data_IF_046740917629
#
_entry.id   IF_046740917629
#
_cell.length_a   1.000
_cell.length_b   1.000
_cell.length_c   1.000
_cell.angle_alpha   90.00
_cell.angle_beta   90.00
_cell.angle_gamma   90.00
#
_symmetry.space_group_name_H-M   'P 1'
#
loop_
_entity.id
_entity.type
_entity.pdbx_description
1 polymer ?
#
# COMPACT_ATOMS: atom_id res chain seq x y z
N UNK A 1 -12.34 80.99 -9.47
CA UNK A 1 -11.80 82.37 -9.98
C UNK A 1 -13.03 82.73 -10.56
N UNK A 2 -13.95 83.66 -10.37
CA UNK A 2 -14.72 84.37 -10.77
C UNK A 2 -15.06 86.00 -11.09
N UNK A 3 -14.72 85.95 -12.30
CA UNK A 3 -15.27 87.59 -12.71
C UNK A 3 -16.25 88.21 -12.18
N UNK A 4 -15.95 89.64 -11.74
CA UNK A 4 -16.90 90.56 -11.08
C UNK A 4 -17.03 91.93 -11.77
N UNK A 5 -17.58 92.40 -12.97
CA UNK A 5 -18.06 93.43 -13.30
C UNK A 5 -19.03 94.33 -12.56
N UNK A 6 -18.56 95.47 -12.68
CA UNK A 6 -20.01 96.31 -11.98
C UNK A 6 -19.67 97.91 -12.53
N UNK A 7 -20.47 97.88 -13.41
CA UNK A 7 -20.32 99.62 -14.28
C UNK A 7 -21.61 100.38 -13.42
N UNK A 8 -20.95 101.53 -12.83
CA UNK A 8 -21.56 102.59 -13.07
C UNK A 8 -21.44 104.06 -13.09
N UNK A 9 -22.04 104.60 -14.30
CA UNK A 9 -21.75 106.01 -14.40
C UNK A 9 -22.34 107.64 -13.99
N UNK A 10 -22.21 108.70 -14.09
CA UNK A 10 -22.75 109.93 -13.79
C UNK A 10 -23.04 110.13 -12.27
N UNK A 11 -22.69 111.22 -12.23
CA UNK A 11 -22.88 113.11 -12.05
C UNK A 11 -22.39 113.63 -11.26
N UNK A 12 -21.89 115.01 -12.29
CA UNK A 12 -21.77 116.23 -11.94
C UNK A 12 -22.63 116.95 -11.10
N UNK A 13 -22.85 117.71 -9.84
CA UNK A 13 -22.66 119.25 -10.15
C UNK A 13 -21.79 119.80 -9.18
N UNK A 14 -20.91 121.20 -9.53
CA UNK A 14 -19.64 122.08 -8.32
C UNK A 14 -20.71 122.56 -7.68
N UNK A 15 -20.87 122.82 -6.25
CA UNK A 15 -21.21 123.56 -5.74
C UNK A 15 -20.13 123.74 -4.20
N UNK A 16 -19.33 125.08 -4.48
CA UNK A 16 -17.99 125.66 -3.27
C UNK A 16 -19.15 125.82 -2.13
N UNK A 17 -19.20 125.07 -1.31
CA UNK A 17 -19.56 125.84 0.15
C UNK A 17 -17.70 125.49 1.42
N UNK A 18 -17.15 126.29 1.78
CA UNK A 18 -16.03 126.19 2.72
C UNK A 18 -16.35 125.41 3.76
N UNK A 19 -15.69 123.86 4.05
CA UNK A 19 -15.88 123.41 5.47
C UNK A 19 -14.63 123.17 5.92
N UNK A 20 -14.61 123.48 7.18
CA UNK A 20 -12.70 123.97 7.76
C UNK A 20 -11.53 122.89 7.44
N UNK A 21 -11.03 123.38 7.14
CA UNK A 21 -9.40 122.71 6.91
C UNK A 21 -9.60 121.88 8.14
N UNK A 22 -9.23 120.42 8.02
CA UNK A 22 -9.40 119.27 9.02
C UNK A 22 -7.72 119.84 9.68
N UNK A 23 -7.98 120.03 11.54
CA UNK A 23 -7.10 120.43 11.90
C UNK A 23 -5.10 119.38 12.30
N UNK A 24 -4.53 119.66 11.76
CA UNK A 24 -3.45 118.62 10.73
C UNK A 24 -2.83 118.04 12.23
N UNK A 25 -3.13 118.77 13.25
CA UNK A 25 -3.11 118.00 14.82
C UNK A 25 -4.08 116.92 15.26
N UNK A 26 -5.29 116.82 14.47
CA UNK A 26 -6.32 115.23 14.60
C UNK A 26 -5.94 114.55 13.99
N UNK A 27 -5.59 115.08 12.63
CA UNK A 27 -4.92 113.69 11.33
C UNK A 27 -3.40 112.90 12.44
N UNK A 28 -2.67 113.49 12.92
CA UNK A 28 -1.27 113.45 13.21
C UNK A 28 -1.91 112.22 14.80
N UNK A 29 -2.92 113.00 15.51
CA UNK A 29 -3.35 111.91 16.96
C UNK A 29 -3.93 110.63 16.45
N UNK A 30 -4.87 110.95 14.82
CA UNK A 30 -5.41 109.63 14.79
C UNK A 30 -4.60 108.60 14.29
N UNK A 31 -3.59 109.20 13.40
CA UNK A 31 -2.29 108.26 12.79
C UNK A 31 -1.40 107.40 13.87
N UNK A 32 -1.32 107.86 14.33
CA UNK A 32 -1.06 108.10 16.48
C UNK A 32 -1.30 106.41 17.04
N UNK A 33 -2.70 106.86 16.75
CA UNK A 33 -4.31 106.00 17.52
C UNK A 33 -3.93 104.48 16.36
N UNK A 34 -4.03 104.62 15.18
CA UNK A 34 -4.03 103.98 13.83
C UNK A 34 -2.64 103.13 14.17
N UNK A 35 -1.61 103.26 14.04
CA UNK A 35 0.04 103.07 14.29
C UNK A 35 -0.03 102.36 15.68
N UNK A 36 -0.46 102.79 17.15
CA UNK A 36 -0.33 102.27 18.25
C UNK A 36 -1.41 100.82 17.95
N UNK A 37 -2.66 100.60 17.30
CA UNK A 37 -3.57 99.83 17.29
C UNK A 37 -2.74 98.82 16.10
N UNK A 38 -2.23 99.46 15.14
CA UNK A 38 -1.63 98.20 14.27
C UNK A 38 -0.22 97.69 14.89
N UNK A 39 0.77 98.62 16.05
CA UNK A 39 2.29 97.97 16.94
C UNK A 39 1.31 96.78 17.89
N UNK A 40 -0.23 96.89 18.54
CA UNK A 40 -0.64 95.93 19.28
C UNK A 40 -1.58 94.84 18.64
N UNK A 41 -1.97 95.12 17.62
CA UNK A 41 -2.06 93.90 16.58
C UNK A 41 -1.30 93.02 16.15
N UNK A 42 -0.49 93.72 16.08
CA UNK A 42 1.41 93.31 15.54
C UNK A 42 1.99 92.41 16.38
N UNK A 43 1.78 93.06 17.83
CA UNK A 43 2.51 92.30 19.13
C UNK A 43 1.18 90.85 18.98
N UNK A 44 0.27 91.25 19.08
CA UNK A 44 -0.55 90.12 19.71
C UNK A 44 -0.79 89.06 18.65
N UNK A 45 -0.24 89.28 17.03
CA UNK A 45 0.16 88.69 16.18
C UNK A 45 1.09 87.47 16.54
N UNK A 46 2.08 88.43 16.67
CA UNK A 46 3.67 87.82 16.96
C UNK A 46 3.56 86.79 18.32
N UNK A 47 2.62 87.15 19.38
CA UNK A 47 2.65 86.39 20.55
C UNK A 47 1.87 85.01 19.94
N UNK A 48 0.78 85.47 19.39
CA UNK A 48 -0.10 84.19 18.33
C UNK A 48 1.06 83.53 17.52
N UNK A 49 1.71 83.97 17.11
CA UNK A 49 2.57 83.27 16.12
C UNK A 49 3.60 82.34 16.97
N UNK A 50 3.92 82.90 17.76
CA UNK A 50 4.91 82.25 18.78
C UNK A 50 4.44 80.91 19.76
N UNK A 51 3.26 81.51 19.75
CA UNK A 51 2.56 79.85 20.56
C UNK A 51 2.32 79.16 19.79
N UNK A 52 1.70 79.88 18.55
CA UNK A 52 1.59 78.63 17.32
C UNK A 52 3.30 77.22 17.12
N UNK A 53 4.31 78.21 16.81
CA UNK A 53 5.99 77.97 16.63
C UNK A 53 6.08 76.93 17.74
N UNK A 54 5.85 77.25 19.26
CA UNK A 54 5.93 76.42 20.20
C UNK A 54 5.25 75.32 20.16
N UNK A 55 3.96 75.00 19.43
CA UNK A 55 3.34 74.24 19.53
C UNK A 55 3.67 72.70 18.37
N UNK A 56 3.80 73.55 17.44
CA UNK A 56 4.29 72.53 16.27
C UNK A 56 5.59 72.23 16.38
N UNK A 57 6.26 72.79 16.68
CA UNK A 57 8.02 72.41 17.50
C UNK A 57 7.51 70.99 18.28
N UNK A 58 6.84 71.31 19.30
CA UNK A 58 6.26 70.14 19.88
C UNK A 58 5.50 68.81 19.41
N UNK A 59 4.84 69.08 18.03
CA UNK A 59 3.98 67.79 17.42
C UNK A 59 5.25 67.62 16.76
N UNK A 60 5.82 68.24 16.03
CA UNK A 60 7.27 67.89 15.04
C UNK A 60 8.16 67.16 16.12
N UNK A 61 8.40 66.68 17.12
CA UNK A 61 9.37 66.32 18.08
C UNK A 61 8.25 65.04 18.40
N UNK A 62 7.47 65.09 18.49
CA UNK A 62 6.29 63.89 18.77
C UNK A 62 6.06 62.91 17.48
N UNK A 63 6.01 63.69 16.13
CA UNK A 63 6.10 62.79 15.38
C UNK A 63 7.35 62.24 14.73
N UNK A 64 8.65 62.94 15.31
CA UNK A 64 9.59 62.19 15.01
C UNK A 64 9.79 61.23 15.82
N UNK A 65 9.80 61.17 17.16
CA UNK A 65 9.29 60.25 18.35
C UNK A 65 8.55 59.16 17.67
N UNK A 66 7.94 59.38 17.42
CA UNK A 66 7.14 58.41 16.59
C UNK A 66 7.24 57.68 15.27
N UNK A 67 7.69 58.71 14.50
CA UNK A 67 8.63 58.14 13.14
C UNK A 67 9.80 56.96 13.33
N UNK A 68 10.78 57.02 14.50
CA UNK A 68 11.90 56.27 14.84
C UNK A 68 11.29 55.13 16.00
N UNK A 69 10.22 55.64 16.50
CA UNK A 69 9.42 54.12 16.82
C UNK A 69 8.94 53.37 16.04
N UNK A 70 8.45 53.86 14.97
CA UNK A 70 7.81 53.01 13.96
C UNK A 70 9.18 52.28 12.91
N UNK A 71 10.40 53.09 12.50
CA UNK A 71 11.29 52.88 11.88
C UNK A 71 12.10 51.65 12.54
N UNK A 72 12.26 51.25 13.92
CA UNK A 72 12.56 50.50 14.85
C UNK A 72 11.95 49.33 14.64
N UNK A 73 10.59 49.54 15.04
CA UNK A 73 9.31 48.29 14.41
C UNK A 73 9.62 47.87 13.67
N UNK A 74 9.67 48.59 12.25
CA UNK A 74 9.87 47.78 11.33
C UNK A 74 10.94 47.35 10.66
N UNK A 75 12.13 47.66 11.10
CA UNK A 75 13.62 47.24 11.03
C UNK A 75 13.52 45.70 11.87
N UNK A 76 12.84 46.02 13.10
CA UNK A 76 12.84 44.46 14.09
C UNK A 76 11.95 43.83 13.11
N UNK A 77 11.02 43.52 12.91
CA UNK A 77 9.87 43.05 12.52
C UNK A 77 10.29 42.43 10.97
N UNK A 78 11.23 43.00 10.08
CA UNK A 78 11.88 42.55 8.85
C UNK A 78 12.74 41.91 8.85
N UNK A 79 13.37 42.11 10.29
CA UNK A 79 14.71 41.17 10.81
C UNK A 79 14.02 39.50 11.08
N UNK A 80 13.04 39.53 12.01
CA UNK A 80 12.46 38.87 12.25
C UNK A 80 11.96 37.78 11.17
N UNK A 81 11.02 38.34 10.68
CA UNK A 81 9.99 37.83 9.45
C UNK A 81 11.57 37.06 8.30
N UNK A 82 12.59 37.77 8.30
CA UNK A 82 13.89 36.74 7.38
C UNK A 82 14.57 36.16 8.17
N UNK A 83 14.63 35.90 9.42
CA UNK A 83 14.92 34.57 10.21
C UNK A 83 14.09 33.26 10.22
N UNK A 84 12.91 33.69 10.49
CA UNK A 84 11.72 32.76 10.21
C UNK A 84 11.47 32.53 9.29
N UNK A 85 11.82 33.29 8.12
CA UNK A 85 11.85 32.85 6.67
C UNK A 85 12.71 31.83 5.96
N UNK A 86 14.26 32.51 6.50
CA UNK A 86 15.36 31.32 6.46
C UNK A 86 15.15 29.84 7.29
N UNK A 87 15.00 29.99 8.57
CA UNK A 87 14.48 29.40 9.23
C UNK A 87 13.40 27.57 8.58
N UNK A 88 12.17 28.31 8.04
CA UNK A 88 11.33 27.71 7.35
C UNK A 88 11.36 26.79 6.22
N UNK A 89 12.46 27.98 5.09
CA UNK A 89 13.24 27.12 4.36
C UNK A 89 13.63 25.87 4.23
N UNK A 90 14.64 26.33 5.41
CA UNK A 90 15.22 25.00 5.53
C UNK A 90 14.68 23.91 6.47
N UNK A 91 13.68 24.19 7.37
CA UNK A 91 12.43 23.05 7.45
C UNK A 91 11.73 22.28 6.45
N UNK A 92 11.53 23.38 5.34
CA UNK A 92 10.99 22.88 3.98
C UNK A 92 11.85 21.95 3.33
N UNK A 93 12.71 22.30 3.31
CA UNK A 93 13.91 21.22 2.56
C UNK A 93 14.27 20.19 3.06
N UNK A 94 14.85 20.12 4.71
CA UNK A 94 14.89 18.97 5.14
C UNK A 94 13.42 17.86 5.23
N UNK A 95 12.03 18.33 5.36
CA UNK A 95 10.76 17.11 5.31
C UNK A 95 11.27 17.04 3.98
N UNK A 96 11.37 17.72 2.73
CA UNK A 96 11.74 16.95 1.48
C UNK A 96 12.34 16.04 1.52
N UNK A 97 14.15 16.36 1.93
CA UNK A 97 15.11 15.72 1.83
C UNK A 97 14.17 14.00 3.13
N UNK A 98 13.88 14.24 3.72
CA UNK A 98 13.29 12.90 4.90
C UNK A 98 12.22 12.54 3.93
N UNK A 99 11.64 13.07 3.16
CA UNK A 99 10.06 12.47 2.27
C UNK A 99 10.71 11.72 1.52
N UNK A 100 11.84 12.23 0.59
CA UNK A 100 12.48 11.55 -0.25
C UNK A 100 13.29 9.92 0.08
N UNK A 101 14.03 10.48 1.81
CA UNK A 101 14.32 9.19 1.98
C UNK A 101 13.58 7.97 2.66
N UNK A 102 12.37 8.44 2.78
CA UNK A 102 11.17 7.71 3.47
C UNK A 102 11.00 6.52 1.84
N UNK A 103 10.55 7.36 1.14
CA UNK A 103 9.43 6.96 -0.27
C UNK A 103 10.88 6.14 -0.40
N UNK A 104 11.98 6.19 -0.91
CA UNK A 104 13.44 5.80 -1.38
C UNK A 104 13.47 3.80 -0.66
N UNK A 105 12.78 4.03 0.68
CA UNK A 105 13.01 2.80 1.88
C UNK A 105 11.93 2.26 1.69
N UNK A 106 10.80 3.32 1.16
CA UNK A 106 9.30 2.14 0.93
C UNK A 106 9.46 1.13 -0.59
N UNK A 107 9.96 1.99 -1.43
CA UNK A 107 10.50 1.49 -2.50
C UNK A 107 11.47 -0.05 -2.51
N UNK A 108 12.63 0.63 -1.60
CA UNK A 108 13.32 -1.38 -1.39
C UNK A 108 12.83 -2.19 -0.63
N UNK A 109 11.39 -1.59 0.53
CA UNK A 109 10.88 -2.69 1.19
C UNK A 109 9.81 -3.70 0.74
N UNK A 110 9.35 -2.58 -0.38
CA UNK A 110 8.21 -3.61 -1.62
C UNK A 110 9.14 -4.46 -2.07
N UNK A 111 10.05 -3.71 -2.63
CA UNK A 111 10.71 -4.90 -3.77
C UNK A 111 11.51 -5.95 -2.79
N UNK A 112 12.32 -5.71 -1.99
CA UNK A 112 11.95 -6.68 -0.87
C UNK A 112 11.65 -8.06 -0.42
N UNK A 113 9.92 -7.81 -0.22
CA UNK A 113 8.92 -8.10 0.43
C UNK A 113 8.25 -8.86 -1.40
N UNK A 114 8.28 -8.10 -2.39
CA UNK A 114 8.10 -9.41 -3.65
C UNK A 114 8.93 -10.37 -3.74
N UNK A 115 10.26 -9.91 -3.66
CA UNK A 115 11.04 -11.26 -3.42
C UNK A 115 11.07 -12.22 -2.52
N UNK A 116 10.98 -11.71 -1.22
CA UNK A 116 10.22 -13.07 -0.81
C UNK A 116 8.86 -13.48 -0.62
N UNK A 117 7.72 -12.49 -1.20
CA UNK A 117 6.80 -13.64 -2.09
C UNK A 117 6.92 -14.37 -2.73
N UNK A 118 7.80 -14.05 -4.00
CA UNK A 118 8.23 -15.22 -5.23
C UNK A 118 8.76 -16.27 -4.33
N UNK A 119 10.36 -16.12 -3.35
CA UNK A 119 11.06 -17.09 -3.30
C UNK A 119 10.45 -17.90 -2.08
N UNK A 120 9.24 -17.15 -1.31
CA UNK A 120 8.62 -18.22 -0.52
C UNK A 120 7.83 -19.04 -1.22
N UNK A 121 7.07 -18.26 -2.46
CA UNK A 121 5.99 -19.51 -3.55
C UNK A 121 6.65 -20.13 -4.60
N UNK A 122 7.68 -19.97 -4.62
CA UNK A 122 8.86 -20.80 -5.16
C UNK A 122 9.08 -22.67 -4.03
N UNK A 123 9.74 -21.69 -2.96
CA UNK A 123 10.19 -23.31 -2.01
C UNK A 123 8.67 -24.01 -1.87
N UNK A 124 7.78 -23.04 -1.98
CA UNK A 124 5.90 -24.12 -1.21
C UNK A 124 5.63 -24.89 -2.62
N UNK A 125 6.17 -24.37 -3.96
CA UNK A 125 5.97 -25.09 -4.77
C UNK A 125 7.15 -26.27 -5.30
N UNK A 126 8.34 -26.39 -4.85
CA UNK A 126 8.91 -26.88 -4.94
C UNK A 126 8.41 -27.80 -3.61
N UNK A 127 8.53 -27.64 -2.66
CA UNK A 127 8.12 -28.54 -1.25
C UNK A 127 6.86 -29.36 -1.68
N UNK A 128 5.51 -28.53 -2.07
CA UNK A 128 4.49 -29.80 -2.64
C UNK A 128 4.94 -30.18 -3.99
N UNK A 129 5.61 -30.27 -4.86
CA UNK A 129 5.99 -30.89 -5.92
C UNK A 129 6.69 -32.91 -5.52
N UNK A 130 7.96 -32.23 -4.65
CA UNK A 130 8.66 -33.06 -3.54
C UNK A 130 7.79 -34.00 -3.14
N UNK A 131 6.64 -33.70 -2.28
CA UNK A 131 5.89 -34.35 -1.44
C UNK A 131 4.95 -35.23 -2.51
N UNK A 132 4.80 -34.83 -3.71
CA UNK A 132 3.73 -35.39 -4.59
C UNK A 132 4.85 -36.66 -5.33
N UNK A 133 5.39 -36.46 -5.43
CA UNK A 133 6.88 -37.33 -5.95
C UNK A 133 7.11 -38.53 -4.71
N UNK A 134 7.40 -38.09 -3.41
CA UNK A 134 7.46 -39.29 -2.49
C UNK A 134 6.21 -39.81 -2.21
N UNK A 135 4.49 -39.43 -2.33
CA UNK A 135 3.55 -39.97 -2.39
C UNK A 135 3.43 -41.13 -3.35
N UNK A 136 4.08 -40.76 -4.60
CA UNK A 136 4.18 -41.65 -5.78
C UNK A 136 4.76 -42.77 -5.54
N UNK A 137 6.06 -42.29 -5.29
CA UNK A 137 7.41 -42.87 -4.55
C UNK A 137 6.78 -44.28 -3.85
N UNK A 138 6.01 -43.52 -2.87
CA UNK A 138 5.54 -44.75 -2.11
C UNK A 138 4.79 -45.84 -2.33
N UNK A 139 3.62 -45.13 -2.66
CA UNK A 139 2.22 -46.01 -3.75
C UNK A 139 3.28 -46.77 -4.56
N UNK A 140 4.21 -46.85 -5.85
CA UNK A 140 5.13 -47.47 -6.34
C UNK A 140 5.33 -48.65 -5.22
N UNK A 141 6.32 -48.13 -4.42
CA UNK A 141 7.23 -49.21 -3.44
C UNK A 141 5.76 -50.34 -3.07
N UNK A 142 4.72 -49.55 -2.45
CA UNK A 142 4.28 -50.88 -1.54
C UNK A 142 3.22 -51.17 -3.05
N UNK A 143 3.15 -50.99 -3.99
CA UNK A 143 2.60 -51.85 -4.92
C UNK A 143 3.56 -52.70 -5.49
N UNK A 144 4.61 -52.49 -5.77
CA UNK A 144 5.76 -53.36 -5.93
C UNK A 144 5.99 -54.37 -4.78
N UNK A 145 6.20 -54.37 -3.66
CA UNK A 145 6.55 -55.01 -2.80
C UNK A 145 5.09 -55.83 -2.60
N UNK A 146 3.75 -55.34 -2.69
CA UNK A 146 2.85 -56.88 -2.71
C UNK A 146 2.70 -57.42 -4.15
N UNK A 147 3.18 -56.99 -5.43
CA UNK A 147 3.86 -58.00 -6.71
C UNK A 147 4.74 -58.96 -6.09
N UNK A 148 5.81 -58.48 -5.55
CA UNK A 148 7.04 -59.25 -4.78
C UNK A 148 6.64 -60.54 -4.14
N UNK A 149 5.75 -60.14 -3.48
CA UNK A 149 4.99 -61.03 -2.05
C UNK A 149 3.67 -61.95 -3.29
N UNK A 150 3.40 -61.79 -3.83
CA UNK A 150 2.31 -62.85 -4.90
C UNK A 150 3.28 -63.60 -5.87
N UNK A 151 4.24 -63.02 -5.93
CA UNK A 151 5.26 -63.73 -7.16
C UNK A 151 6.20 -64.76 -6.58
N UNK A 152 6.43 -64.24 -5.31
CA UNK A 152 7.24 -65.36 -3.70
C UNK A 152 6.02 -66.29 -3.87
N UNK A 153 4.66 -66.06 -3.52
CA UNK A 153 3.66 -67.57 -2.99
C UNK A 153 3.69 -67.92 -4.55
N UNK A 154 3.53 -67.56 -5.70
CA UNK A 154 2.77 -68.55 -6.64
C UNK A 154 4.35 -69.29 -7.18
N UNK A 155 5.92 -68.50 -6.70
CA UNK A 155 7.01 -69.52 -7.26
C UNK A 155 6.39 -70.69 -5.68
N UNK A 156 6.52 -70.53 -4.55
CA UNK A 156 6.22 -71.65 -3.79
C UNK A 156 5.25 -72.38 -4.16
N UNK A 157 3.74 -72.26 -4.35
CA UNK A 157 2.95 -73.11 -5.04
C UNK A 157 3.50 -74.03 -6.19
N UNK A 158 3.90 -73.15 -7.15
CA UNK A 158 4.83 -74.00 -8.07
C UNK A 158 5.71 -75.29 -7.88
N UNK A 159 6.40 -74.74 -6.69
CA UNK A 159 7.79 -75.86 -6.51
C UNK A 159 7.31 -76.52 -5.64
N UNK A 160 6.02 -76.74 -4.95
CA UNK A 160 5.22 -77.96 -4.15
C UNK A 160 4.17 -78.47 -4.74
N UNK A 161 3.75 -77.73 -5.85
CA UNK A 161 3.31 -78.80 -6.56
C UNK A 161 3.85 -79.76 -8.04
N UNK A 162 5.47 -79.09 -8.44
CA UNK A 162 6.48 -79.59 -9.26
C UNK A 162 7.16 -80.99 -7.84
N UNK A 163 6.47 -80.58 -7.04
CA UNK A 163 7.62 -81.73 -6.03
C UNK A 163 6.33 -82.79 -5.77
N UNK A 164 5.47 -82.50 -5.35
CA UNK A 164 4.36 -83.86 -5.43
C UNK A 164 3.77 -84.26 -6.98
N UNK A 165 3.97 -83.64 -7.77
CA UNK A 165 4.20 -84.58 -9.15
C UNK A 165 5.13 -85.36 -9.09
N UNK A 166 6.80 -85.09 -8.95
CA UNK A 166 7.95 -85.87 -9.03
C UNK A 166 7.52 -87.20 -7.46
N UNK A 167 7.32 -87.08 -6.78
CA UNK A 167 6.75 -87.50 -5.32
C UNK A 167 5.39 -88.80 -6.29
N UNK A 168 4.99 -88.00 -6.70
CA UNK A 168 3.90 -89.37 -7.41
C UNK A 168 4.44 -90.34 -8.41
N UNK A 169 5.29 -89.98 -9.14
CA UNK A 169 5.78 -90.54 -10.00
C UNK A 169 6.90 -91.20 -9.72
N UNK A 170 7.19 -91.06 -8.55
CA UNK A 170 8.65 -91.78 -8.38
C UNK A 170 7.48 -92.98 -7.22
N UNK A 171 6.56 -92.59 -6.86
CA UNK A 171 5.79 -93.84 -5.83
C UNK A 171 5.15 -94.74 -6.73
N UNK A 172 4.79 -94.31 -8.00
CA UNK A 172 4.22 -94.89 -9.01
C UNK A 172 4.85 -95.95 -9.43
N UNK A 173 6.20 -95.19 -10.06
CA UNK A 173 7.51 -96.03 -11.01
C UNK A 173 7.54 -97.58 -9.68
N UNK A 174 7.72 -97.12 -8.44
CA UNK A 174 7.97 -98.36 -7.04
C UNK A 174 7.22 -99.10 -7.11
N UNK A 175 5.62 -98.37 -6.76
CA UNK A 175 4.33 -99.40 -7.19
C UNK A 175 3.72 -99.99 -8.16
N UNK A 176 4.06 -99.29 -9.55
CA UNK A 176 3.81 -100.00 -10.72
C UNK A 176 4.70 -100.85 -11.18
N UNK A 177 5.90 -101.08 -10.93
CA UNK A 177 6.65 -101.89 -10.99
C UNK A 177 6.29 -103.11 -10.27
N UNK A 178 5.50 -103.59 -9.26
CA UNK A 178 5.13 -104.45 -8.66
C UNK A 178 3.69 -105.09 -9.52
N UNK A 179 2.67 -104.13 -9.97
CA UNK A 179 1.69 -104.38 -10.45
C UNK A 179 1.60 -104.64 -11.99
N UNK A 180 2.78 -104.60 -12.58
CA UNK A 180 3.03 -104.37 -13.67
C UNK A 180 2.86 -105.84 -14.73
N UNK A 181 2.08 -106.66 -14.12
CA UNK A 181 1.57 -107.67 -14.82
C UNK A 181 -0.02 -107.54 -15.43
N UNK A 182 -0.76 -106.41 -15.40
CA UNK A 182 -1.92 -106.47 -15.39
C UNK A 182 -2.10 -104.80 -16.55
N UNK A 183 -2.56 -104.93 -17.39
CA UNK A 183 -2.63 -104.28 -18.59
C UNK A 183 -3.70 -102.58 -18.38
N UNK A 184 -3.00 -101.76 -18.39
CA UNK A 184 -3.99 -100.56 -17.97
C UNK A 184 -5.40 -100.30 -18.41
N UNK A 185 -6.18 -100.56 -17.75
CA UNK A 185 -7.85 -101.04 -17.84
C UNK A 185 -8.04 -99.35 -17.65
N UNK A 186 -8.99 -99.17 -18.89
CA UNK A 186 -9.93 -97.92 -19.19
C UNK A 186 -9.93 -97.12 -18.00
N UNK A 187 -10.73 -97.41 -16.55
CA UNK A 187 -10.85 -96.79 -15.20
C UNK A 187 -9.45 -96.01 -14.96
N UNK A 188 -8.14 -96.43 -15.10
CA UNK A 188 -6.90 -96.13 -14.51
C UNK A 188 -6.76 -95.63 -15.19
N UNK A 189 -7.20 -95.59 -16.87
CA UNK A 189 -6.09 -94.33 -17.31
C UNK A 189 -7.32 -93.02 -17.32
N UNK A 190 -8.52 -93.10 -17.06
CA UNK A 190 -9.30 -91.72 -16.58
C UNK A 190 -8.88 -91.05 -15.62
N UNK A 191 -8.48 -92.03 -14.54
CA UNK A 191 -7.63 -91.58 -13.38
C UNK A 191 -6.93 -90.35 -13.39
N UNK A 192 -5.60 -91.58 -14.47
CA UNK A 192 -4.35 -90.56 -14.67
C UNK A 192 -4.50 -89.16 -15.32
N UNK A 193 -5.65 -89.35 -16.51
CA UNK A 193 -5.92 -88.41 -17.34
C UNK A 193 -6.04 -87.23 -16.46
N UNK A 194 -7.00 -87.44 -15.46
CA UNK A 194 -7.98 -86.57 -14.52
C UNK A 194 -6.43 -86.02 -13.46
N UNK A 195 -5.81 -86.57 -13.28
CA UNK A 195 -4.70 -86.06 -12.36
C UNK A 195 -3.53 -85.22 -13.16
N UNK A 196 -3.58 -85.49 -14.45
CA UNK A 196 -2.76 -84.98 -15.22
C UNK A 196 -3.38 -83.52 -15.62
N UNK A 197 -4.37 -83.18 -15.89
CA UNK A 197 -5.88 -82.48 -15.73
C UNK A 197 -5.56 -81.57 -14.59
N UNK A 198 -5.42 -81.97 -13.44
CA UNK A 198 -5.85 -81.02 -12.17
C UNK A 198 -4.21 -80.76 -12.05
N UNK A 199 -3.00 -81.33 -12.20
CA UNK A 199 -1.91 -80.91 -11.86
C UNK A 199 -1.64 -79.49 -13.21
N UNK A 200 -2.16 -79.59 -14.39
CA UNK A 200 -1.98 -78.97 -15.47
C UNK A 200 -2.78 -77.69 -15.22
N UNK A 201 -4.01 -77.73 -14.97
CA UNK A 201 -4.87 -76.68 -14.12
C UNK A 201 -3.98 -75.86 -12.84
N UNK A 202 -3.76 -76.51 -12.00
CA UNK A 202 -2.75 -76.05 -10.50
C UNK A 202 -1.04 -75.22 -11.52
N UNK A 203 -0.69 -75.82 -12.05
CA UNK A 203 0.77 -75.08 -12.88
C UNK A 203 0.03 -74.07 -13.75
N UNK A 204 -1.11 -73.80 -14.24
CA UNK A 204 -1.73 -73.01 -14.54
C UNK A 204 -2.19 -71.62 -14.15
N UNK A 205 -2.97 -72.10 -13.30
CA UNK A 205 -3.33 -70.66 -11.96
C UNK A 205 -2.47 -70.09 -11.20
N UNK A 206 -1.09 -71.15 -10.88
CA UNK A 206 -0.05 -70.31 -10.24
C UNK A 206 1.46 -70.09 -11.40
N UNK A 207 0.73 -69.80 -12.58
CA UNK A 207 2.01 -69.17 -13.39
C UNK A 207 1.83 -67.72 -13.67
N UNK A 208 2.90 -66.97 -13.76
CA UNK A 208 2.62 -65.66 -13.87
C UNK A 208 2.41 -65.12 -15.08
N UNK A 209 1.11 -64.24 -15.12
CA UNK A 209 0.44 -63.73 -16.46
C UNK A 209 0.62 -62.25 -16.28
N UNK A 210 1.23 -61.87 -16.77
CA UNK A 210 1.85 -60.29 -16.23
C UNK A 210 0.61 -59.65 -17.48
N UNK A 211 -0.35 -60.04 -18.32
CA UNK A 211 -1.38 -59.33 -18.83
C UNK A 211 -3.03 -59.72 -18.31
N UNK A 212 -2.84 -60.44 -16.92
CA UNK A 212 -3.88 -60.73 -16.58
C UNK A 212 -3.99 -59.52 -14.67
N UNK A 213 -2.38 -58.94 -14.88
CA UNK A 213 -2.39 -57.88 -14.00
C UNK A 213 -2.88 -56.24 -14.39
N UNK A 214 -2.36 -56.48 -15.94
CA UNK A 214 -2.22 -54.97 -16.71
C UNK A 214 -3.99 -55.13 -16.65
N UNK A 215 -4.68 -55.80 -16.86
CA UNK A 215 -6.23 -56.03 -17.13
C UNK A 215 -6.58 -55.65 -15.43
N UNK A 216 -6.34 -55.91 -14.34
CA UNK A 216 -7.04 -55.86 -13.66
C UNK A 216 -6.50 -54.17 -12.78
N UNK A 217 -5.34 -53.74 -13.23
CA UNK A 217 -4.89 -52.20 -13.25
C UNK A 217 -6.11 -51.21 -14.10
N UNK A 218 -6.52 -51.75 -15.16
CA UNK A 218 -6.89 -50.67 -16.14
C UNK A 218 -8.28 -51.12 -15.18
N UNK A 219 -8.98 -51.90 -14.57
CA UNK A 219 -10.63 -51.78 -13.97
C UNK A 219 -10.53 -51.59 -12.30
N UNK A 220 -9.61 -50.66 -11.82
CA UNK A 220 -9.98 -49.62 -10.88
C UNK A 220 -9.99 -48.44 -11.02
N UNK A 221 -11.06 -47.82 -10.46
CA UNK A 221 -11.54 -46.82 -10.82
C UNK A 221 -11.18 -45.20 -10.06
N UNK A 222 -10.64 -44.64 -11.44
CA UNK A 222 -10.16 -43.32 -11.50
C UNK A 222 -10.99 -42.74 -9.87
N UNK A 223 -10.41 -42.34 -9.00
CA UNK A 223 -11.40 -41.78 -7.87
C UNK A 223 -11.38 -40.81 -8.00
N UNK A 224 -12.13 -39.32 -8.28
CA UNK A 224 -12.93 -38.54 -8.53
C UNK A 224 -12.32 -37.76 -8.08
N UNK A 225 -11.14 -36.45 -8.31
CA UNK A 225 -11.33 -34.61 -8.22
C UNK A 225 -13.13 -34.36 -8.26
N UNK A 226 -13.45 -34.48 -7.03
CA UNK A 226 -14.31 -33.57 -6.99
C UNK A 226 -15.20 -33.90 -5.70
N UNK A 227 -15.25 -33.05 -4.28
CA UNK A 227 -15.67 -32.56 -3.45
C UNK A 227 -15.61 -31.55 -2.87
N UNK A 228 -15.48 -30.23 -3.58
CA UNK A 228 -15.48 -28.89 -2.40
C UNK A 228 -17.28 -28.52 -1.82
N UNK A 229 -16.70 -28.60 -0.19
CA UNK A 229 -17.71 -28.74 0.11
C UNK A 229 -18.72 -26.86 -0.36
N UNK A 230 -19.59 -26.92 -0.93
CA UNK A 230 -20.53 -25.39 -0.95
C UNK A 230 -20.91 -25.57 0.10
N UNK A 231 -20.36 -23.70 0.64
CA UNK A 231 -21.21 -23.25 2.18
C UNK A 231 -22.55 -23.11 1.94
N UNK A 232 -23.37 -23.88 2.53
CA UNK A 232 -25.02 -23.06 2.64
C UNK A 232 -24.87 -23.82 4.25
N UNK A 233 -25.30 -23.27 5.41
CA UNK A 233 -25.73 -22.73 6.11
C UNK A 233 -25.91 -21.59 6.83
N UNK A 234 -27.19 -21.27 6.34
CA UNK A 234 -28.27 -20.92 7.57
C UNK A 234 -28.07 -19.71 8.35
N UNK A 235 -28.71 -18.17 7.96
CA UNK A 235 -29.36 -17.45 8.52
C UNK A 235 -30.06 -17.90 9.83
N UNK A 236 -30.46 -17.39 10.41
CA UNK A 236 -31.00 -16.96 11.67
C UNK A 236 -30.81 -18.19 13.36
N UNK A 237 -30.33 -17.44 14.32
CA UNK A 237 -31.28 -17.82 15.49
C UNK A 237 -31.07 -15.89 16.19
N UNK A 238 -32.27 -16.10 16.86
CA UNK A 238 -32.69 -14.52 17.27
C UNK A 238 -32.02 -13.65 18.95
N UNK A 239 -31.87 -12.93 18.58
CA UNK A 239 -30.92 -12.35 20.05
C UNK A 239 -31.14 -12.51 21.35
N UNK A 240 -30.52 -11.63 22.22
CA UNK A 240 -30.83 -10.40 23.40
C UNK A 240 -29.57 -10.23 24.26
N UNK A 241 -29.74 -9.57 25.57
CA UNK A 241 -30.30 -8.65 25.20
C UNK A 241 -29.13 -7.40 25.17
#
# INVERSE_FOLDING_TARGET
MKTLTLAMSLLLPLVLLAAPPPDPNQRLRDTLKNTMLQLRAAETERAGLQAAHLVDEAKIKELGAKVEELNQKIVKMTKDANEEQEAARKEIDLLKNAKEAQSGQIARLQEALEKWKTGYNEVVKVARERETLRAKAVSKAVLAERRLAERERQNLELYVTGREILDRLAGFSLGTALTAREPFVGTTRVKLQNLVQDYGDRLQDNKYNPFAEKAAEAQKPEVTKTAAPGDASTKESPGRP
#
